data_IF_144943868688
#
_entry.id   IF_144943868688
#
_cell.length_a   1.000
_cell.length_b   1.000
_cell.length_c   1.000
_cell.angle_alpha   90.00
_cell.angle_beta   90.00
_cell.angle_gamma   90.00
#
_symmetry.space_group_name_H-M   'P 1'
#
loop_
_entity.id
_entity.type
_entity.pdbx_description
1 polymer ?
#
# COMPACT_ATOMS: atom_id res chain seq x y z
N UNK A 1 28.09 1.23 23.90
CA UNK A 1 28.28 1.50 22.55
C UNK A 1 27.75 -0.01 22.31
N UNK A 2 26.66 0.60 21.08
CA UNK A 2 25.12 -0.09 20.30
C UNK A 2 25.53 -0.37 19.12
N UNK A 3 25.57 -1.51 19.05
CA UNK A 3 25.71 -2.05 17.66
C UNK A 3 24.62 -1.47 16.67
N UNK A 4 25.64 -0.96 15.59
CA UNK A 4 24.67 -0.33 14.40
C UNK A 4 24.22 -1.23 13.32
N UNK A 5 22.87 -1.42 13.47
CA UNK A 5 22.32 -2.54 12.31
C UNK A 5 22.30 -1.44 10.87
N UNK A 6 22.55 -2.04 10.24
CA UNK A 6 22.76 -1.78 8.99
C UNK A 6 21.51 -1.57 8.43
N UNK A 7 21.57 -0.75 7.32
CA UNK A 7 19.68 -0.40 6.69
C UNK A 7 19.44 -1.67 6.50
N UNK A 8 20.32 -2.67 5.88
CA UNK A 8 20.04 -3.69 4.94
C UNK A 8 19.51 -4.93 6.38
N UNK A 9 20.07 -4.61 7.24
CA UNK A 9 19.82 -5.39 8.53
C UNK A 9 18.66 -5.17 9.07
N UNK A 10 17.83 -3.82 8.88
CA UNK A 10 16.60 -3.69 9.34
C UNK A 10 15.69 -3.86 8.45
N UNK A 11 15.91 -3.91 6.69
CA UNK A 11 14.91 -4.43 5.72
C UNK A 11 15.02 -5.56 5.46
N UNK A 12 16.09 -6.36 6.33
CA UNK A 12 15.98 -7.52 6.17
C UNK A 12 14.90 -8.23 7.81
N UNK A 13 14.84 -7.49 8.72
CA UNK A 13 13.99 -7.69 9.70
C UNK A 13 12.49 -7.28 9.20
N UNK A 14 12.13 -6.39 8.35
CA UNK A 14 11.03 -6.66 7.67
C UNK A 14 10.14 -7.70 6.79
N UNK A 15 11.58 -8.63 6.17
CA UNK A 15 11.38 -10.12 6.26
C UNK A 15 11.83 -10.74 7.10
N UNK A 16 11.87 -10.47 8.41
CA UNK A 16 11.97 -11.47 9.42
C UNK A 16 10.89 -11.17 10.16
N UNK A 17 9.95 -10.56 10.27
CA UNK A 17 8.35 -10.42 10.87
C UNK A 17 7.78 -12.17 10.50
N UNK A 18 8.58 -12.67 9.32
CA UNK A 18 8.26 -14.23 9.23
C UNK A 18 8.39 -15.16 10.33
N UNK A 19 8.55 -14.48 11.72
CA UNK A 19 9.16 -15.73 12.62
C UNK A 19 7.55 -15.87 13.31
N UNK A 20 6.73 -15.14 13.39
CA UNK A 20 5.81 -15.58 14.15
C UNK A 20 4.43 -16.35 13.44
N UNK A 21 4.53 -16.84 12.10
CA UNK A 21 4.69 -17.72 11.02
C UNK A 21 4.75 -19.17 10.82
N UNK A 22 5.14 -19.79 11.56
CA UNK A 22 5.00 -21.09 11.80
C UNK A 22 4.84 -21.76 12.47
N UNK A 23 3.32 -21.69 13.28
CA UNK A 23 2.32 -22.79 13.32
C UNK A 23 1.02 -22.66 12.34
N UNK A 24 0.73 -22.09 11.56
CA UNK A 24 -0.44 -22.33 10.86
C UNK A 24 -0.82 -22.99 9.58
N UNK A 25 0.16 -23.56 9.49
CA UNK A 25 0.38 -25.16 8.07
C UNK A 25 -0.26 -26.38 8.79
N UNK A 26 -1.44 -26.58 8.69
CA UNK A 26 -2.05 -27.84 9.20
C UNK A 26 -3.50 -27.63 9.69
N UNK A 27 -4.11 -28.18 8.03
CA UNK A 27 -5.44 -28.27 8.07
C UNK A 27 -5.93 -27.86 7.08
N UNK A 28 -5.76 -28.45 5.90
CA UNK A 28 -7.24 -28.41 4.58
C UNK A 28 -6.87 -29.17 3.88
N UNK A 29 -6.84 -30.79 3.80
CA UNK A 29 -6.83 -31.10 2.33
C UNK A 29 -7.76 -32.70 3.19
N UNK A 30 -8.89 -32.82 3.16
CA UNK A 30 -9.61 -34.38 2.98
C UNK A 30 -10.39 -33.91 2.12
N UNK A 31 -10.40 -34.30 0.60
CA UNK A 31 -11.18 -35.66 0.30
C UNK A 31 -10.30 -35.89 -1.90
N UNK A 32 -10.23 -37.03 -1.86
CA UNK A 32 -10.12 -37.47 -3.33
C UNK A 32 -8.70 -38.37 -3.15
N UNK A 33 -8.00 -39.20 -3.41
CA UNK A 33 -7.22 -40.18 -3.86
C UNK A 33 -5.97 -39.55 -4.95
N UNK A 34 -4.77 -40.39 -5.12
CA UNK A 34 -4.24 -40.16 -5.83
C UNK A 34 -3.61 -40.45 -6.91
N UNK A 35 -2.95 -40.10 -8.44
CA UNK A 35 -1.89 -40.76 -9.20
C UNK A 35 -1.42 -40.00 -9.81
N UNK A 36 -0.22 -39.42 -9.66
CA UNK A 36 1.02 -38.86 -10.76
C UNK A 36 0.81 -37.16 -10.18
N UNK A 37 1.42 -36.58 -9.54
CA UNK A 37 1.79 -35.26 -9.01
C UNK A 37 3.03 -34.45 -8.05
N UNK A 38 3.58 -35.54 -7.77
CA UNK A 38 4.86 -35.19 -6.52
C UNK A 38 5.78 -34.26 -7.68
N UNK A 39 6.43 -34.51 -8.36
CA UNK A 39 7.48 -33.63 -9.19
C UNK A 39 6.85 -32.10 -9.71
N UNK A 40 5.84 -32.44 -10.10
CA UNK A 40 4.87 -30.93 -10.83
C UNK A 40 4.71 -29.98 -9.31
N UNK A 41 4.68 -30.52 -8.30
CA UNK A 41 3.80 -29.10 -6.95
C UNK A 41 5.33 -28.72 -6.61
N UNK A 42 6.80 -29.90 -6.65
CA UNK A 42 7.59 -29.08 -6.28
C UNK A 42 8.46 -28.44 -7.15
N UNK A 43 8.36 -28.11 -8.25
CA UNK A 43 8.84 -27.24 -9.56
C UNK A 43 7.58 -26.12 -9.19
N UNK A 44 6.15 -26.03 -8.79
CA UNK A 44 5.37 -24.92 -8.84
C UNK A 44 5.34 -24.34 -7.87
N UNK A 45 5.98 -24.94 -6.39
CA UNK A 45 6.52 -24.13 -5.12
C UNK A 45 7.24 -23.29 -5.29
N UNK A 46 8.85 -23.69 -5.84
CA UNK A 46 9.56 -23.27 -5.79
C UNK A 46 9.57 -22.46 -6.77
N UNK A 47 8.82 -22.02 -7.93
CA UNK A 47 8.73 -20.74 -8.83
C UNK A 47 8.17 -19.90 -8.23
N UNK A 48 7.49 -20.19 -7.08
CA UNK A 48 6.24 -19.22 -6.61
C UNK A 48 7.48 -18.39 -5.43
N UNK A 49 7.90 -19.44 -4.59
CA UNK A 49 8.86 -18.90 -3.57
C UNK A 49 9.87 -18.36 -4.45
N UNK A 50 10.30 -18.13 -5.47
CA UNK A 50 11.67 -17.18 -6.30
C UNK A 50 10.96 -16.06 -6.77
N UNK A 51 9.87 -16.31 -7.03
CA UNK A 51 8.70 -14.99 -7.43
C UNK A 51 8.76 -14.20 -6.19
N UNK A 52 7.97 -14.76 -5.29
CA UNK A 52 7.49 -13.94 -3.92
C UNK A 52 9.00 -13.21 -3.58
N UNK A 53 9.90 -13.95 -3.72
CA UNK A 53 11.49 -13.44 -3.22
C UNK A 53 11.62 -12.07 -3.90
N UNK A 54 11.61 -12.51 -5.34
CA UNK A 54 12.07 -11.16 -6.06
C UNK A 54 10.73 -10.21 -6.46
N UNK A 55 9.83 -10.53 -5.51
CA UNK A 55 8.47 -9.12 -5.37
C UNK A 55 9.08 -8.83 -4.39
N UNK A 56 9.75 -9.33 -3.26
CA UNK A 56 9.87 -8.54 -1.82
C UNK A 56 11.04 -8.11 -2.50
N UNK A 57 12.26 -8.26 -2.96
CA UNK A 57 13.63 -7.35 -3.27
C UNK A 57 12.91 -5.96 -4.24
N UNK A 58 12.24 -5.99 -4.70
CA UNK A 58 11.82 -4.94 -5.58
C UNK A 58 10.63 -3.81 -4.61
N UNK A 59 10.15 -5.01 -4.09
CA UNK A 59 9.02 -3.38 -3.05
C UNK A 59 10.51 -2.75 -2.06
N UNK A 60 11.33 -3.74 -1.55
CA UNK A 60 12.40 -3.22 -0.76
C UNK A 60 13.02 -1.81 -1.37
N UNK A 61 13.01 -2.19 -2.71
CA UNK A 61 14.25 -1.21 -3.38
C UNK A 61 13.08 0.12 -3.72
N UNK A 62 11.94 -0.13 -3.75
CA UNK A 62 10.74 0.95 -4.15
C UNK A 62 10.88 1.66 -2.84
N UNK A 63 10.91 1.09 -1.61
CA UNK A 63 11.08 1.61 0.22
C UNK A 63 12.12 2.34 0.24
N UNK A 64 12.90 1.52 0.22
CA UNK A 64 14.58 2.22 0.34
C UNK A 64 14.49 3.70 -0.44
N UNK A 65 14.02 3.44 -1.59
CA UNK A 65 14.19 5.15 -2.98
C UNK A 65 13.84 5.82 -1.91
N UNK A 66 12.14 5.65 -1.79
CA UNK A 66 11.32 6.89 -1.66
C UNK A 66 11.98 7.56 -0.01
N UNK A 67 12.34 6.28 1.08
CA UNK A 67 12.66 6.84 2.41
C UNK A 67 13.96 7.80 2.15
N UNK A 68 15.08 7.46 1.36
CA UNK A 68 16.24 7.80 1.09
C UNK A 68 15.64 9.40 0.46
N UNK A 69 14.82 9.71 -0.48
CA UNK A 69 14.38 10.78 -1.06
C UNK A 69 13.50 11.55 0.56
N UNK A 70 12.89 10.99 1.28
CA UNK A 70 12.47 11.74 2.71
C UNK A 70 13.78 12.17 3.19
N UNK A 71 14.73 11.33 3.64
CA UNK A 71 15.85 11.60 3.72
C UNK A 71 16.33 12.86 3.65
N UNK A 72 16.51 13.06 2.06
CA UNK A 72 17.33 14.44 1.70
C UNK A 72 16.72 15.46 1.58
N UNK A 73 15.27 15.22 1.67
CA UNK A 73 13.98 17.04 1.16
C UNK A 73 13.86 17.40 2.89
N UNK A 74 13.42 16.04 3.64
CA UNK A 74 12.75 16.80 5.13
C UNK A 74 13.05 16.51 6.19
N UNK A 75 13.84 15.62 6.68
CA UNK A 75 13.95 15.49 8.19
C UNK A 75 14.82 16.68 8.43
N UNK A 76 13.98 17.53 9.36
CA UNK A 76 14.84 18.22 10.37
C UNK A 76 15.83 17.14 11.38
N UNK A 77 17.14 17.96 11.32
CA UNK A 77 18.16 17.30 12.00
C UNK A 77 17.58 16.97 13.71
N UNK A 78 16.79 17.89 13.95
CA UNK A 78 16.54 17.70 15.36
C UNK A 78 15.89 17.09 15.64
N UNK A 79 14.84 16.23 15.01
CA UNK A 79 13.69 14.81 14.72
C UNK A 79 13.90 13.89 15.12
N UNK A 80 15.57 13.37 14.86
CA UNK A 80 16.47 12.42 14.84
C UNK A 80 17.83 12.59 15.36
N UNK A 81 17.56 13.02 17.34
CA UNK A 81 18.97 13.67 17.92
C UNK A 81 19.91 12.30 17.93
N UNK A 82 20.15 10.93 17.70
CA UNK A 82 20.54 10.47 18.04
C UNK A 82 21.31 9.99 16.77
N UNK A 83 21.01 10.30 15.43
CA UNK A 83 21.86 10.53 13.81
C UNK A 83 22.96 11.73 13.47
N UNK A 84 22.71 12.89 14.39
CA UNK A 84 23.36 13.62 14.05
C UNK A 84 23.47 14.05 12.37
N UNK A 85 24.49 14.33 11.73
CA UNK A 85 24.37 14.58 10.60
C UNK A 85 24.67 13.48 9.31
N UNK A 86 24.26 12.27 9.89
CA UNK A 86 24.70 11.32 8.98
C UNK A 86 23.51 10.61 8.52
N UNK A 87 23.31 10.87 6.84
CA UNK A 87 22.26 10.37 6.05
C UNK A 87 21.92 8.89 5.78
N UNK A 88 22.85 7.92 5.99
CA UNK A 88 22.84 7.07 6.10
C UNK A 88 22.21 6.25 7.54
N UNK A 89 21.81 7.14 8.89
CA UNK A 89 21.60 6.93 10.13
C UNK A 89 19.64 7.06 10.33
N UNK A 90 19.39 8.47 9.36
CA UNK A 90 18.36 8.79 9.21
C UNK A 90 17.91 7.86 8.51
N UNK A 91 18.18 7.29 7.54
CA UNK A 91 17.42 6.05 6.79
C UNK A 91 17.17 4.95 7.45
N UNK A 92 18.12 4.62 8.13
CA UNK A 92 18.00 3.52 9.11
C UNK A 92 16.99 3.45 10.54
N UNK A 93 16.62 4.71 10.69
CA UNK A 93 15.50 5.44 11.56
C UNK A 93 14.48 5.47 10.83
N UNK A 94 14.13 5.59 9.52
CA UNK A 94 13.19 5.95 9.07
C UNK A 94 12.32 4.66 8.83
N UNK A 95 13.59 3.48 8.53
CA UNK A 95 13.13 1.84 8.14
C UNK A 95 12.45 1.55 9.63
N UNK A 96 12.98 1.55 10.66
CA UNK A 96 12.98 1.25 12.16
C UNK A 96 11.20 2.22 12.46
N UNK A 97 11.24 3.76 12.52
CA UNK A 97 9.82 3.75 12.17
C UNK A 97 8.91 3.27 11.51
N UNK A 98 8.57 2.92 10.25
CA UNK A 98 8.43 2.58 9.69
C UNK A 98 7.28 0.63 9.75
N UNK A 99 8.48 0.32 9.94
CA UNK A 99 8.47 -1.27 11.10
C UNK A 99 7.77 -0.85 12.84
N UNK A 100 7.88 0.03 13.36
CA UNK A 100 6.84 0.05 14.61
C UNK A 100 5.76 0.44 14.00
N UNK A 101 5.22 1.43 13.55
CA UNK A 101 3.87 1.80 12.84
C UNK A 101 3.30 0.62 12.22
N UNK A 102 4.13 -0.10 11.59
CA UNK A 102 3.52 -1.55 10.96
C UNK A 102 2.62 -2.69 12.58
N UNK A 103 3.81 -2.69 13.04
CA UNK A 103 3.52 -3.66 13.79
C UNK A 103 2.71 -3.19 15.11
N UNK A 104 2.75 -1.60 15.39
CA UNK A 104 1.79 -1.01 16.60
C UNK A 104 0.05 -1.53 15.47
N UNK A 105 0.16 -1.01 14.43
CA UNK A 105 -1.04 -0.89 13.49
C UNK A 105 -1.80 -2.30 13.39
N UNK A 106 -1.00 -3.35 13.51
CA UNK A 106 -1.32 -4.82 13.25
C UNK A 106 -1.73 -5.04 14.46
N UNK A 107 -1.33 -4.69 15.87
CA UNK A 107 -1.31 -4.94 16.91
C UNK A 107 -2.29 -4.21 17.97
N UNK A 108 -3.00 -3.19 17.32
CA UNK A 108 -3.89 -2.02 17.98
C UNK A 108 -4.44 -1.72 16.68
N UNK A 109 -5.07 -2.04 15.44
CA UNK A 109 -5.35 -1.40 14.19
C UNK A 109 -6.42 0.37 14.75
N UNK A 110 -7.04 0.04 15.63
CA UNK A 110 -7.63 1.23 16.30
C UNK A 110 -7.01 2.79 16.75
N UNK A 111 -5.57 2.31 16.39
CA UNK A 111 -4.74 3.57 16.47
C UNK A 111 -4.28 4.75 15.83
N UNK A 112 -4.46 5.74 16.43
CA UNK A 112 -3.65 7.39 15.76
C UNK A 112 -2.67 7.60 15.78
N UNK A 113 -2.17 7.86 14.42
CA UNK A 113 -0.69 9.06 14.60
C UNK A 113 -0.24 9.52 15.53
N UNK A 114 -1.00 9.76 16.59
CA UNK A 114 -0.41 10.23 18.03
C UNK A 114 -0.17 9.30 18.81
N UNK A 115 -0.80 7.85 18.42
CA UNK A 115 -0.25 6.41 19.35
C UNK A 115 0.95 5.58 18.99
N UNK A 116 1.24 5.58 17.80
CA UNK A 116 2.49 5.82 16.98
C UNK A 116 3.60 6.44 16.83
N UNK A 117 3.47 8.02 17.01
CA UNK A 117 3.93 9.01 17.62
C UNK A 117 4.75 8.71 18.88
N UNK A 118 3.89 8.38 20.04
CA UNK A 118 4.46 8.32 21.42
C UNK A 118 4.88 6.98 21.81
N UNK A 119 4.80 5.81 20.85
CA UNK A 119 5.59 4.48 21.02
C UNK A 119 6.41 4.99 20.55
N UNK A 120 6.73 5.17 19.21
CA UNK A 120 7.92 5.61 18.24
C UNK A 120 9.02 6.85 19.62
N UNK A 121 8.41 7.19 20.84
CA UNK A 121 9.16 8.06 21.30
C UNK A 121 9.37 7.63 22.40
N UNK A 122 8.78 6.40 22.53
CA UNK A 122 9.30 5.76 24.10
C UNK A 122 10.33 4.57 23.59
N UNK A 123 10.71 4.46 22.43
CA UNK A 123 11.69 3.70 21.69
C UNK A 123 12.82 4.47 21.44
N UNK A 124 12.48 5.63 21.76
CA UNK A 124 13.69 6.66 21.08
C UNK A 124 14.21 6.75 19.71
N UNK A 125 13.14 6.65 18.75
CA UNK A 125 13.28 6.75 17.16
C UNK A 125 12.96 7.97 17.03
N UNK A 126 12.42 8.70 17.66
CA UNK A 126 12.04 10.02 17.27
C UNK A 126 12.10 11.16 18.75
N UNK A 127 11.85 12.27 18.58
CA UNK A 127 12.18 13.31 19.82
C UNK A 127 11.22 13.19 20.10
N UNK A 128 11.27 13.68 22.30
CA UNK A 128 10.17 13.84 22.99
C UNK A 128 9.54 15.74 22.28
N UNK A 129 10.58 16.05 21.53
CA UNK A 129 9.98 17.87 21.61
C UNK A 129 8.66 18.01 21.13
N UNK A 130 7.69 18.86 21.80
CA UNK A 130 6.36 18.98 21.35
C UNK A 130 6.32 20.19 20.39
N UNK A 131 7.57 20.47 19.83
CA UNK A 131 7.82 21.32 18.69
C UNK A 131 7.53 20.72 17.58
N UNK A 132 8.36 19.38 17.25
CA UNK A 132 8.86 18.65 16.72
C UNK A 132 7.49 17.69 16.01
N UNK A 133 6.80 17.65 17.13
CA UNK A 133 5.36 16.66 16.67
C UNK A 133 4.85 16.70 15.65
N UNK A 134 4.82 17.63 14.86
CA UNK A 134 4.38 18.16 13.78
C UNK A 134 4.90 17.20 12.03
N UNK A 135 6.55 17.51 12.49
CA UNK A 135 7.21 16.85 11.46
C UNK A 135 7.12 15.91 11.76
N UNK A 136 7.28 14.79 13.34
CA UNK A 136 7.43 13.51 13.48
C UNK A 136 5.84 12.89 12.69
N UNK A 137 5.06 13.49 13.47
CA UNK A 137 3.35 13.18 12.67
C UNK A 137 3.72 12.92 11.10
N UNK A 138 3.67 13.51 10.53
CA UNK A 138 4.03 14.10 8.93
C UNK A 138 4.63 13.02 8.56
N UNK A 139 5.93 12.42 9.13
CA UNK A 139 7.21 11.13 9.06
C UNK A 139 6.67 9.86 9.26
N UNK A 140 5.39 9.97 10.11
CA UNK A 140 4.58 8.77 10.34
C UNK A 140 3.66 8.82 9.13
N UNK A 141 2.57 9.32 8.85
CA UNK A 141 2.15 9.63 8.07
C UNK A 141 2.62 9.22 6.53
N UNK A 142 3.89 10.22 6.35
CA UNK A 142 4.23 9.33 5.17
C UNK A 142 4.59 7.99 5.01
N UNK A 143 5.55 7.23 5.86
CA UNK A 143 5.48 5.96 6.01
C UNK A 143 4.20 5.11 6.00
N UNK A 144 3.68 5.25 6.62
CA UNK A 144 2.68 4.83 6.79
C UNK A 144 1.71 4.49 5.34
N UNK A 145 1.44 5.80 4.25
CA UNK A 145 1.04 5.81 3.33
C UNK A 145 2.05 4.59 2.07
N UNK A 146 3.15 4.82 2.29
CA UNK A 146 4.15 4.26 1.77
C UNK A 146 3.85 2.91 2.21
N UNK A 147 3.99 2.22 2.87
CA UNK A 147 3.56 0.77 3.59
C UNK A 147 2.43 -0.09 3.31
N UNK A 148 2.00 1.19 3.56
CA UNK A 148 0.48 0.39 2.56
C UNK A 148 -0.30 0.61 1.67
N UNK A 149 0.33 1.43 0.52
CA UNK A 149 -0.19 1.79 -0.69
C UNK A 149 -1.37 2.61 -0.69
N UNK A 150 -2.17 2.32 0.54
CA UNK A 150 -3.76 3.07 0.52
C UNK A 150 -3.69 4.33 -0.05
N UNK A 151 -2.52 5.45 0.05
CA UNK A 151 -2.55 6.78 -0.39
C UNK A 151 -1.38 6.98 -0.95
N UNK A 152 -1.39 7.85 -2.02
CA UNK A 152 0.41 8.77 -2.38
C UNK A 152 0.90 9.75 -1.17
N UNK A 153 1.50 9.11 -0.44
CA UNK A 153 1.90 10.86 0.72
C UNK A 153 2.48 11.58 -0.43
N UNK A 154 2.17 13.24 -0.20
CA UNK A 154 2.91 13.57 -0.41
C UNK A 154 4.54 14.06 0.81
N UNK A 155 5.81 14.29 0.28
CA UNK A 155 6.72 14.46 1.13
C UNK A 155 6.62 15.97 1.81
N UNK A 156 5.74 16.59 1.08
CA UNK A 156 6.03 18.19 1.49
C UNK A 156 5.59 18.40 2.70
N UNK A 157 6.02 19.49 3.70
CA UNK A 157 5.96 20.09 4.93
C UNK A 157 4.69 19.70 5.96
N UNK A 158 3.31 18.87 5.03
CA UNK A 158 2.29 18.72 5.21
C UNK A 158 1.69 17.84 5.05
N UNK A 159 0.66 17.40 5.87
CA UNK A 159 -0.34 15.97 5.68
C UNK A 159 -1.26 16.19 4.49
N UNK A 160 -0.49 15.95 2.96
CA UNK A 160 -1.65 16.07 1.72
C UNK A 160 -1.13 14.83 1.19
N UNK A 161 -2.11 14.50 0.15
CA UNK A 161 -2.38 13.08 -0.76
C UNK A 161 -2.30 13.67 -1.61
N UNK A 162 -1.23 13.23 -2.53
CA UNK A 162 -1.38 13.43 -4.38
C UNK A 162 -2.91 12.49 -4.75
N UNK A 163 -3.67 13.47 -4.81
CA UNK A 163 -4.72 12.97 -5.79
C UNK A 163 -4.81 13.13 -7.40
N UNK A 164 -4.50 12.12 -7.89
CA UNK A 164 -4.60 12.13 -9.60
C UNK A 164 -5.73 11.72 -9.84
N UNK A 165 -6.69 12.88 -10.23
CA UNK A 165 -7.70 12.84 -10.85
C UNK A 165 -9.33 12.22 -10.41
N UNK A 166 -8.98 11.74 -9.34
CA UNK A 166 -10.27 10.98 -8.89
C UNK A 166 -11.83 11.30 -8.45
N UNK A 167 -12.35 10.56 -9.22
CA UNK A 167 -14.34 10.91 -8.85
C UNK A 167 -14.52 10.75 -7.92
N UNK A 168 -13.74 9.86 -7.23
CA UNK A 168 -14.23 9.28 -5.89
C UNK A 168 -13.96 10.24 -4.87
N UNK A 169 -13.16 10.92 -4.84
CA UNK A 169 -12.78 11.87 -3.67
C UNK A 169 -13.19 13.53 -4.41
N UNK A 170 -14.01 14.43 -3.69
CA UNK A 170 -14.28 15.54 -4.63
C UNK A 170 -13.36 16.78 -4.36
N UNK A 171 -12.26 16.66 -3.66
CA UNK A 171 -11.41 17.42 -3.29
C UNK A 171 -9.95 17.15 -3.62
N UNK A 172 -9.66 18.33 -5.03
CA UNK A 172 -7.81 17.98 -5.57
C UNK A 172 -6.80 18.08 -4.88
N UNK A 173 -6.95 18.06 -3.37
CA UNK A 173 -5.87 18.13 -2.35
C UNK A 173 -6.64 18.02 -1.02
N UNK A 174 -6.64 17.07 -0.62
CA UNK A 174 -6.77 17.05 0.71
C UNK A 174 -5.37 17.53 1.64
N UNK A 175 -5.25 18.79 1.76
CA UNK A 175 -4.49 19.30 2.54
C UNK A 175 -5.31 19.65 4.25
N UNK A 176 -4.93 18.87 5.15
CA UNK A 176 -5.58 19.31 6.38
C UNK A 176 -4.27 20.34 6.62
N UNK A 177 -4.96 21.10 6.93
CA UNK A 177 -3.72 22.41 8.06
C UNK A 177 -3.11 21.54 9.69
N UNK A 178 -2.70 21.15 9.67
CA UNK A 178 -1.99 20.98 10.67
C UNK A 178 -1.99 22.22 11.96
N UNK A 179 -2.41 23.27 11.41
CA UNK A 179 -2.20 24.55 12.52
C UNK A 179 -3.11 24.92 12.62
N UNK A 180 -3.17 24.52 14.22
CA UNK A 180 -4.11 25.13 15.34
C UNK A 180 -3.82 24.03 16.76
N UNK A 181 -3.71 24.87 18.00
CA UNK A 181 -3.45 23.70 18.97
C UNK A 181 -4.46 22.98 19.50
N UNK A 182 -5.50 22.38 19.03
CA UNK A 182 -6.35 21.73 18.66
C UNK A 182 -6.96 21.11 17.81
N UNK A 183 -5.97 20.08 16.77
CA UNK A 183 -5.90 19.50 15.44
C UNK A 183 -6.80 17.75 16.09
N UNK A 184 -7.86 17.71 16.22
CA UNK A 184 -8.75 16.68 16.50
C UNK A 184 -8.40 15.75 15.33
N UNK A 185 -7.29 16.10 14.54
CA UNK A 185 -6.98 14.60 13.65
C UNK A 185 -6.02 13.54 13.99
N UNK A 186 -4.96 14.49 14.44
CA UNK A 186 -3.36 13.37 14.61
C UNK A 186 -3.90 12.35 15.77
N UNK A 187 -5.30 12.66 16.43
CA UNK A 187 -5.97 11.66 17.66
C UNK A 187 -6.91 10.89 17.21
N UNK A 188 -7.28 11.36 15.75
CA UNK A 188 -8.43 9.98 15.43
C UNK A 188 -7.76 8.96 15.12
N UNK A 189 -8.40 8.01 15.11
CA UNK A 189 -7.98 6.68 14.39
C UNK A 189 -7.26 6.57 13.26
N UNK A 190 -6.00 6.02 12.56
CA UNK A 190 -6.07 5.94 11.11
C UNK A 190 -6.93 5.66 10.38
N UNK A 191 -7.30 4.27 10.48
CA UNK A 191 -8.91 4.31 10.07
C UNK A 191 -9.78 5.34 9.67
N UNK A 192 -10.52 6.19 10.47
CA UNK A 192 -10.90 7.42 10.53
C UNK A 192 -10.46 8.20 9.54
N UNK A 193 -9.57 8.77 9.75
CA UNK A 193 -8.67 9.79 9.03
C UNK A 193 -8.26 9.41 7.73
N UNK A 194 -8.43 7.60 7.54
CA UNK A 194 -8.13 7.65 5.85
C UNK A 194 -9.67 7.70 5.13
N UNK A 195 -11.04 7.54 6.29
CA UNK A 195 -12.12 7.75 5.80
C UNK A 195 -12.00 9.05 5.27
N UNK A 196 -11.75 10.01 6.14
CA UNK A 196 -11.83 11.90 5.50
C UNK A 196 -11.13 12.14 4.57
N UNK A 197 -9.73 11.31 4.70
CA UNK A 197 -9.29 11.43 3.57
C UNK A 197 -9.94 11.32 2.15
N UNK A 198 -10.85 10.51 2.03
CA UNK A 198 -11.93 10.00 0.94
C UNK A 198 -11.83 8.76 0.50
N UNK A 199 -10.87 8.12 1.36
CA UNK A 199 -10.19 6.60 0.90
C UNK A 199 -11.29 5.96 1.36
N UNK A 200 -12.61 5.50 0.25
CA UNK A 200 -13.48 4.59 0.51
C UNK A 200 -12.48 3.25 0.12
N UNK A 201 -12.73 2.22 1.03
CA UNK A 201 -12.18 0.74 0.23
C UNK A 201 -13.62 0.32 -0.78
N UNK A 202 -12.74 -0.34 -1.39
CA UNK A 202 -13.45 -1.09 -2.67
C UNK A 202 -14.89 -1.73 -2.25
N UNK A 203 -15.68 -0.85 -2.05
CA UNK A 203 -17.25 -2.30 -2.05
C UNK A 203 -17.03 -3.04 -2.76
N UNK A 204 -18.09 -3.95 -2.54
CA UNK A 204 -18.41 -5.03 -3.97
C UNK A 204 -19.37 -4.10 -4.53
N UNK A 205 -18.76 -3.80 -6.01
CA UNK A 205 -19.82 -3.09 -6.77
C UNK A 205 -20.95 -4.17 -7.23
N UNK A 206 -21.61 -4.41 -6.64
CA UNK A 206 -23.31 -5.10 -7.00
C UNK A 206 -23.56 -4.20 -8.49
N UNK A 207 -23.56 -5.41 -9.19
CA UNK A 207 -23.86 -5.05 -11.30
C UNK A 207 -25.16 -4.79 -10.42
N UNK A 208 -25.80 -3.28 -10.40
CA UNK A 208 -27.06 -2.89 -10.68
C UNK A 208 -27.57 -3.31 -12.50
N UNK A 209 -28.39 -3.98 -12.54
CA UNK A 209 -28.73 -4.71 -13.59
C UNK A 209 -29.59 -3.74 -13.72
N UNK A 210 -28.82 -1.75 -13.70
CA UNK A 210 -29.49 -0.95 -15.08
C UNK A 210 -29.30 -0.98 -16.23
N UNK A 211 -30.04 -1.66 -16.85
CA UNK A 211 -30.02 -1.96 -18.28
C UNK A 211 -30.80 -0.18 -19.03
N UNK A 212 -29.46 0.63 -19.12
CA UNK A 212 -30.10 1.89 -19.67
C UNK A 212 -28.52 2.14 -19.98
N UNK A 213 -27.62 1.99 -21.26
CA UNK A 213 -27.76 3.09 -22.00
C UNK A 213 -26.68 1.90 -23.61
N UNK A 214 -27.04 2.56 -24.30
CA UNK A 214 -26.54 1.54 -26.01
C UNK A 214 -24.99 2.25 -26.19
N UNK A 215 -24.36 1.46 -24.77
CA UNK A 215 -23.20 1.32 -25.01
C UNK A 215 -22.47 0.40 -26.11
N UNK A 216 -21.85 0.95 -27.20
CA UNK A 216 -20.68 0.06 -28.52
C UNK A 216 -20.10 -0.77 -27.42
N UNK A 217 -20.59 -2.44 -27.01
CA UNK A 217 -19.88 -3.23 -26.20
C UNK A 217 -18.54 -3.79 -27.17
N UNK A 218 -17.40 -3.17 -26.32
CA UNK A 218 -16.49 -3.55 -26.59
C UNK A 218 -16.12 -4.95 -25.76
N UNK A 219 -16.19 -6.08 -26.91
CA UNK A 219 -15.82 -7.45 -26.39
C UNK A 219 -14.37 -8.01 -25.54
N UNK A 220 -14.80 -7.63 -23.71
CA UNK A 220 -13.66 -8.38 -23.04
C UNK A 220 -12.37 -8.82 -23.82
N UNK A 221 -12.14 -9.93 -25.32
CA UNK A 221 -11.49 -10.08 -25.24
C UNK A 221 -10.27 -9.27 -26.12
N UNK A 222 -10.76 -8.00 -26.30
CA UNK A 222 -10.29 -7.10 -27.02
C UNK A 222 -9.84 -5.74 -26.13
N UNK A 223 -10.25 -5.77 -24.92
CA UNK A 223 -9.57 -5.26 -23.82
C UNK A 223 -8.07 -5.28 -23.93
N UNK A 224 -7.13 -4.76 -24.57
CA UNK A 224 -5.75 -4.32 -23.83
C UNK A 224 -5.29 -3.28 -24.56
N UNK A 225 -3.89 -3.07 -23.65
CA UNK A 225 -3.04 -1.86 -23.37
C UNK A 225 -3.05 -1.28 -24.94
N UNK A 226 -2.57 -1.49 -25.78
CA UNK A 226 -2.85 -1.44 -27.07
C UNK A 226 -3.78 -0.89 -27.72
N UNK A 227 -5.22 -1.51 -27.32
CA UNK A 227 -6.68 -1.22 -27.96
C UNK A 227 -6.65 -0.13 -27.59
N UNK A 228 -6.79 0.30 -26.11
CA UNK A 228 -7.34 1.72 -25.91
C UNK A 228 -6.29 2.63 -25.75
N UNK A 229 -5.09 2.11 -26.07
CA UNK A 229 -4.15 3.76 -26.05
C UNK A 229 -4.63 3.47 -27.94
N UNK A 230 -4.37 3.08 -28.52
CA UNK A 230 -4.25 3.17 -30.28
C UNK A 230 -5.46 3.24 -30.69
N UNK A 231 -6.39 2.84 -30.58
CA UNK A 231 -8.28 3.21 -31.18
C UNK A 231 -8.96 3.64 -30.01
N UNK A 232 -9.09 3.86 -28.60
CA UNK A 232 -9.81 5.03 -27.54
C UNK A 232 -8.77 6.04 -27.18
N UNK A 233 -7.56 5.99 -27.81
CA UNK A 233 -6.88 7.22 -27.64
C UNK A 233 -6.49 7.76 -25.47
N UNK A 234 -7.03 6.83 -24.82
CA UNK A 234 -6.80 6.64 -23.38
C UNK A 234 -5.08 6.58 -22.75
N UNK A 235 -5.39 7.61 -22.34
CA UNK A 235 -3.57 7.53 -21.74
C UNK A 235 -3.75 6.37 -20.46
N UNK A 236 -2.37 5.56 -20.51
CA UNK A 236 -2.27 4.97 -19.40
C UNK A 236 -1.19 5.74 -18.29
N UNK A 237 -2.21 6.56 -16.96
CA UNK A 237 -1.59 7.22 -15.60
C UNK A 237 -0.99 5.57 -14.66
N UNK A 238 0.22 5.56 -13.78
CA UNK A 238 0.69 4.62 -13.37
C UNK A 238 0.68 5.28 -11.60
N UNK A 239 0.23 5.00 -10.67
CA UNK A 239 0.06 5.61 -9.32
C UNK A 239 0.27 4.61 -8.48
N UNK A 240 0.61 4.78 -7.31
CA UNK A 240 0.91 4.25 -6.37
C UNK A 240 0.41 4.14 -5.35
N UNK A 241 -0.80 4.55 -5.18
CA UNK A 241 -2.25 4.44 -4.77
C UNK A 241 -2.75 2.98 -4.49
N UNK A 242 -3.31 2.32 -4.18
CA UNK A 242 -3.74 0.73 -4.17
C UNK A 242 -5.52 0.89 -5.07
N UNK A 243 -5.53 2.05 -4.21
CA UNK A 243 -7.06 2.21 -4.43
C UNK A 243 -7.50 3.09 -5.59
N UNK A 244 -6.69 3.65 -6.55
CA UNK A 244 -6.83 4.11 -7.57
C UNK A 244 -6.82 3.00 -9.04
N UNK A 245 -6.69 2.33 -8.64
CA UNK A 245 -6.33 1.08 -9.49
C UNK A 245 -8.05 0.93 -10.53
N UNK A 246 -8.25 0.83 -12.26
CA UNK A 246 -8.71 1.21 -12.78
C UNK A 246 -9.73 2.31 -12.82
N UNK A 247 -8.96 3.27 -12.17
CA UNK A 247 -9.63 5.03 -11.98
C UNK A 247 -9.75 5.37 -13.47
N UNK A 248 -10.78 5.75 -13.76
CA UNK A 248 -11.18 6.23 -15.02
C UNK A 248 -11.38 7.74 -15.07
N UNK A 249 -10.40 9.08 -16.18
CA UNK A 249 -10.88 10.51 -15.62
C UNK A 249 -11.13 10.48 -16.96
N UNK A 250 -12.84 10.54 -17.41
CA UNK A 250 -13.81 11.54 -18.72
C UNK A 250 -12.62 12.20 -18.87
N UNK A 251 -12.77 13.35 -18.51
CA UNK A 251 -12.01 14.51 -18.50
C UNK A 251 -10.59 14.80 -19.64
N UNK A 252 -10.03 13.86 -18.42
CA UNK A 252 -8.60 13.69 -19.61
C UNK A 252 -8.22 12.47 -20.23
N UNK A 253 -9.59 11.52 -20.20
CA UNK A 253 -9.40 10.40 -21.38
C UNK A 253 -7.85 9.45 -20.75
N UNK A 254 -7.85 9.21 -19.12
CA UNK A 254 -6.74 8.46 -18.25
C UNK A 254 -7.30 7.46 -17.43
N UNK A 255 -7.06 6.52 -17.66
CA UNK A 255 -6.78 5.52 -17.07
C UNK A 255 -5.44 5.29 -15.83
N UNK A 256 -5.90 4.89 -15.01
CA UNK A 256 -5.13 5.34 -13.51
C UNK A 256 -4.62 3.52 -13.29
N UNK A 257 -3.58 3.23 -13.40
CA UNK A 257 -2.94 1.79 -13.32
C UNK A 257 -1.75 1.53 -12.12
N UNK A 258 -2.38 0.37 -10.99
CA UNK A 258 -1.37 0.50 -10.09
C UNK A 258 0.21 0.09 -10.75
N UNK A 259 0.93 0.77 -10.12
CA UNK A 259 2.25 0.17 -10.77
C UNK A 259 3.29 -0.65 -9.84
N UNK A 260 2.65 -1.14 -8.62
CA UNK A 260 3.82 -2.01 -7.86
C UNK A 260 3.09 -3.50 -7.80
N UNK A 261 2.68 -4.22 -8.87
CA UNK A 261 1.98 -5.81 -8.87
C UNK A 261 3.09 -6.75 -7.30
N UNK A 262 3.94 -6.17 -7.27
CA UNK A 262 5.39 -6.77 -5.99
C UNK A 262 4.12 -6.85 -4.81
N UNK A 263 4.30 -5.00 -4.63
CA UNK A 263 2.79 -5.14 -3.25
C UNK A 263 1.44 -6.21 -3.29
N UNK A 264 0.72 -6.50 -4.21
CA UNK A 264 -0.11 -7.30 -4.57
C UNK A 264 0.42 -8.71 -4.45
N UNK A 265 1.36 -9.05 -4.94
CA UNK A 265 2.34 -10.03 -4.78
C UNK A 265 2.62 -10.68 -3.24
N UNK A 266 2.77 -10.07 -2.62
CA UNK A 266 2.96 -10.13 -1.03
C UNK A 266 1.99 -10.34 -0.13
N UNK A 267 1.25 -9.24 -0.35
CA UNK A 267 -0.07 -9.11 0.35
C UNK A 267 -0.87 -10.13 0.42
N UNK A 268 -1.36 -10.69 -1.09
CA UNK A 268 -1.84 -11.69 -1.64
C UNK A 268 -1.99 -13.18 -0.55
N UNK A 269 -1.16 -13.37 0.19
CA UNK A 269 -0.84 -14.64 1.05
C UNK A 269 -1.52 -14.44 2.63
N UNK A 270 -2.57 -14.03 3.10
CA UNK A 270 -3.00 -14.38 4.06
C UNK A 270 -3.53 -12.98 5.42
N UNK A 271 -4.17 -13.61 6.16
CA UNK A 271 -5.30 -12.87 6.88
C UNK A 271 -3.88 -12.37 8.06
N UNK A 272 -2.40 -12.21 7.90
CA UNK A 272 -2.07 -11.27 8.70
C UNK A 272 -1.08 -10.01 8.26
N UNK A 273 -2.00 -9.49 7.27
CA UNK A 273 -0.73 -7.92 6.15
C UNK A 273 -1.73 -7.37 7.08
N UNK A 274 -0.56 -6.01 7.16
CA UNK A 274 -0.69 -4.65 7.69
C UNK A 274 -2.42 -3.92 6.89
N UNK A 275 -2.28 -4.63 6.07
CA UNK A 275 -3.75 -3.73 4.80
C UNK A 275 -4.94 -4.76 5.51
N UNK A 276 -5.21 -5.66 5.94
CA UNK A 276 -6.00 -6.76 7.00
C UNK A 276 -6.95 -6.00 7.66
N UNK A 277 -5.79 -5.88 8.52
CA UNK A 277 -5.72 -5.27 9.94
C UNK A 277 -6.86 -3.41 9.75
N UNK A 278 -6.08 -2.91 9.03
CA UNK A 278 -6.50 -1.94 8.46
C UNK A 278 -7.80 -1.92 7.64
N UNK A 279 -7.89 -2.65 6.89
CA UNK A 279 -8.91 -2.69 6.53
C UNK A 279 -10.67 -2.88 7.48
N UNK A 280 -10.19 -4.31 8.23
CA UNK A 280 -11.10 -4.42 9.21
C UNK A 280 -11.61 -3.24 10.04
N UNK A 281 -10.69 -2.46 10.44
CA UNK A 281 -11.19 -1.40 11.37
C UNK A 281 -12.11 -0.58 10.35
N UNK A 282 -11.52 0.02 9.47
CA UNK A 282 -12.26 0.52 8.62
C UNK A 282 -13.67 0.16 8.18
N UNK A 283 -13.99 -1.39 7.90
CA UNK A 283 -14.98 -1.86 7.67
C UNK A 283 -15.87 -1.84 8.50
N UNK A 284 -15.22 -2.35 9.71
CA UNK A 284 -16.10 -2.38 11.47
C UNK A 284 -17.02 -0.75 11.41
N UNK A 285 -15.89 0.79 10.96
CA UNK A 285 -16.84 1.97 11.23
C UNK A 285 -17.40 2.11 9.93
N UNK A 286 -17.41 1.69 8.51
CA UNK A 286 -18.44 1.64 7.44
C UNK A 286 -19.80 1.29 7.82
N UNK A 287 -20.04 -0.03 7.98
CA UNK A 287 -20.88 -1.23 7.81
C UNK A 287 -20.74 -2.46 8.03
N UNK A 288 -21.38 -2.47 9.78
CA UNK A 288 -21.04 -3.82 10.43
C UNK A 288 -21.75 -4.77 9.88
N UNK A 289 -22.99 -4.88 9.12
CA UNK A 289 -23.68 -5.78 8.28
C UNK A 289 -22.99 -6.98 7.33
N UNK A 290 -21.83 -6.49 6.52
CA UNK A 290 -21.20 -6.94 5.48
C UNK A 290 -19.86 -7.35 5.42
N UNK A 291 -19.50 -7.84 7.01
CA UNK A 291 -18.27 -8.25 7.14
C UNK A 291 -18.06 -9.62 6.63
N UNK A 292 -18.26 -10.31 5.74
CA UNK A 292 -17.33 -11.07 5.10
C UNK A 292 -16.18 -10.87 3.79
N UNK A 293 -15.61 -10.20 4.93
CA UNK A 293 -14.96 -9.33 4.14
C UNK A 293 -12.82 -9.35 3.86
N UNK A 294 -12.35 -10.31 4.54
CA UNK A 294 -11.48 -11.19 4.24
C UNK A 294 -11.36 -11.39 2.68
N UNK A 295 -11.65 -11.82 1.86
CA UNK A 295 -12.30 -12.07 0.50
C UNK A 295 -12.13 -11.09 -0.20
N UNK A 296 -12.18 -9.75 0.32
CA UNK A 296 -12.59 -8.53 -0.41
C UNK A 296 -11.01 -7.51 -0.49
N UNK A 297 -10.13 -7.74 0.02
CA UNK A 297 -8.70 -7.58 -0.28
C UNK A 297 -7.81 -8.21 -0.77
N UNK A 298 -8.27 -9.54 -0.76
CA UNK A 298 -7.75 -10.77 -1.28
C UNK A 298 -7.81 -10.78 -3.03
N UNK A 299 -9.51 -11.00 -3.42
CA UNK A 299 -10.25 -10.45 -4.29
C UNK A 299 -9.60 -9.41 -5.25
N UNK A 300 -9.33 -7.92 -4.14
CA UNK A 300 -8.92 -6.92 -4.92
C UNK A 300 -7.86 -6.97 -5.63
N UNK A 301 -6.43 -7.08 -4.61
CA UNK A 301 -4.96 -7.42 -5.08
C UNK A 301 -5.24 -8.63 -6.37
N UNK A 302 -6.06 -9.54 -6.24
CA UNK A 302 -6.05 -10.63 -7.30
C UNK A 302 -6.23 -9.80 -8.40
N UNK A 303 -7.32 -8.93 -8.57
CA UNK A 303 -8.42 -8.17 -9.61
C UNK A 303 -7.08 -7.36 -10.44
N UNK A 304 -6.40 -6.62 -8.95
CA UNK A 304 -5.14 -5.37 -9.72
C UNK A 304 -4.51 -6.32 -10.27
N UNK A 305 -3.92 -7.65 -10.10
CA UNK A 305 -2.97 -8.41 -11.09
C UNK A 305 -3.43 -8.97 -12.27
N UNK A 306 -4.57 -9.19 -12.19
CA UNK A 306 -5.11 -9.99 -13.48
C UNK A 306 -5.15 -8.50 -14.44
N UNK A 307 -5.95 -7.89 -13.97
CA UNK A 307 -6.27 -6.07 -14.79
C UNK A 307 -5.02 -6.25 -15.92
N UNK A 308 -3.59 -6.01 -14.94
CA UNK A 308 -2.26 -6.24 -15.30
C UNK A 308 -2.05 -6.86 -16.34
N UNK A 309 -2.39 -7.91 -16.34
CA UNK A 309 -2.51 -9.13 -17.22
C UNK A 309 -3.04 -9.57 -18.26
N UNK A 310 -4.38 -8.70 -18.18
CA UNK A 310 -5.42 -8.23 -19.30
C UNK A 310 -4.72 -7.35 -20.26
N UNK A 311 -4.10 -6.62 -19.46
CA UNK A 311 -3.74 -4.98 -20.63
C UNK A 311 -2.79 -5.29 -20.74
N UNK A 312 -1.17 -5.98 -20.24
CA UNK A 312 0.14 -5.98 -21.08
C UNK A 312 0.07 -7.65 -21.26
N UNK A 313 -0.05 -8.34 -20.53
CA UNK A 313 0.55 -9.66 -20.74
C UNK A 313 0.27 -10.59 -22.45
N UNK A 314 -1.06 -10.20 -22.54
CA UNK A 314 -1.88 -10.83 -23.73
C UNK A 314 -1.36 -10.38 -24.98
N UNK A 315 -0.82 -9.26 -25.30
CA UNK A 315 -0.46 -8.45 -26.38
C UNK A 315 0.75 -8.14 -26.48
N UNK A 316 1.71 -8.26 -27.61
CA UNK A 316 2.83 -7.81 -27.84
C UNK A 316 2.86 -6.36 -27.63
N UNK A 317 1.93 -5.82 -28.57
CA UNK A 317 2.13 -4.13 -29.18
C UNK A 317 1.68 -3.64 -27.28
N UNK A 318 1.15 -4.06 -26.48
CA UNK A 318 0.68 -3.80 -25.39
C UNK A 318 1.98 -3.23 -24.50
N UNK A 319 3.00 -4.56 -24.61
CA UNK A 319 4.50 -4.60 -23.66
C UNK A 319 4.79 -3.13 -23.66
N UNK A 320 4.45 -2.71 -24.86
CA UNK A 320 5.47 -1.30 -24.85
C UNK A 320 5.02 -0.23 -23.90
N UNK A 321 3.97 0.17 -23.75
CA UNK A 321 3.07 0.66 -22.76
C UNK A 321 3.30 0.33 -20.99
N UNK A 322 3.86 -0.82 -20.75
CA UNK A 322 4.50 -1.58 -19.58
C UNK A 322 5.97 -0.85 -19.51
N UNK A 323 6.50 -0.57 -20.57
CA UNK A 323 8.29 -0.56 -20.52
C UNK A 323 8.68 1.10 -20.67
N UNK A 324 7.68 1.80 -21.13
CA UNK A 324 7.78 3.35 -20.76
C UNK A 324 7.88 4.15 -19.59
N UNK A 325 8.23 2.87 -18.68
CA UNK A 325 8.49 3.45 -17.23
C UNK A 325 9.63 2.62 -16.68
#
# INVERSE_FOLDING_TARGET
>A
MGTVTHPRSAMESLGKVKSLAADAVGQSNAIASPIHSEASNATVADMRAQNKSKALQTYQSFLCAKMQLLSEQQTDPALFPQCGDAPNKVLGRLAQIGLDAVSCLQQKPRQSFHDVYTDSVGLKLLSDDQKLYQSASHVIFVLVGWLTMLYNPQPDAQMSIFQDGFQCFQHRTLTHPLSGPSTPHTRREIAENMMFLGLVIPKRLRADNSQDQAATSLDARLINAATICEYAGVEIEWSTSLFSHLSFDESRCRLTLFALPSFCLLHNVGETSLLYSLHETIATLVSPAEADENAMIDGFLREVLLSLHIFFGADKRSRKYFKSK
#
